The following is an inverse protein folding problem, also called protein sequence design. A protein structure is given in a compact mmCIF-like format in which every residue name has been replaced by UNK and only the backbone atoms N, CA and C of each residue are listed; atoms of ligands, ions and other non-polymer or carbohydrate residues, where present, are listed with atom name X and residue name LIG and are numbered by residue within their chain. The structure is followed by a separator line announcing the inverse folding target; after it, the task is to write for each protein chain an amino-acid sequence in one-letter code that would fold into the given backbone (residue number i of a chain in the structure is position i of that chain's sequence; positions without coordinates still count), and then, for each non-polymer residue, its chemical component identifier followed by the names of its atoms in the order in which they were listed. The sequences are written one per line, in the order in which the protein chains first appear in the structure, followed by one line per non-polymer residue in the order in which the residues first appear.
data_IF_457316889958
#
_entry.id   IF_457316889958
#
_cell.length_a   1.000
_cell.length_b   1.000
_cell.length_c   1.000
_cell.angle_alpha   90.00
_cell.angle_beta   90.00
_cell.angle_gamma   90.00
#
_symmetry.space_group_name_H-M   'P 1'
#
loop_
_entity.id
_entity.type
_entity.pdbx_description
1 polymer ?
#
# COMPACT_ATOMS: atom_id res chain seq x y z
N UNK A 1 4.88 -2.79 -22.54
CA UNK A 1 4.56 -1.68 -23.54
C UNK A 1 5.27 -0.76 -23.61
N UNK A 2 5.88 -0.23 -24.85
CA UNK A 2 6.15 1.37 -24.52
C UNK A 2 5.22 1.80 -24.30
N UNK A 3 5.81 3.18 -23.59
CA UNK A 3 4.70 4.67 -23.68
C UNK A 3 4.30 5.44 -25.05
N UNK A 4 3.27 5.41 -25.59
CA UNK A 4 3.06 6.69 -27.17
C UNK A 4 4.10 7.33 -26.77
N UNK A 5 4.71 8.14 -27.92
CA UNK A 5 5.71 9.23 -27.68
C UNK A 5 5.16 10.50 -27.61
N UNK A 6 4.21 10.77 -27.34
CA UNK A 6 3.40 11.74 -26.77
C UNK A 6 2.53 11.63 -24.95
N UNK A 7 2.99 10.83 -24.28
CA UNK A 7 2.99 10.73 -23.11
C UNK A 7 4.23 11.60 -22.47
N UNK A 8 4.16 12.54 -21.55
CA UNK A 8 5.11 12.94 -20.29
C UNK A 8 4.66 12.34 -19.08
N UNK A 9 5.79 12.68 -18.28
CA UNK A 9 5.45 12.00 -17.04
C UNK A 9 5.10 13.23 -16.12
N UNK A 10 3.51 13.09 -15.72
CA UNK A 10 2.59 13.87 -14.83
C UNK A 10 2.97 13.67 -13.07
N UNK A 11 4.39 14.05 -12.84
CA UNK A 11 4.63 13.54 -11.21
C UNK A 11 4.19 14.63 -10.67
N UNK A 12 4.53 14.60 -9.47
CA UNK A 12 3.78 15.48 -8.15
C UNK A 12 4.63 16.61 -8.39
N UNK A 13 5.39 16.96 -8.92
CA UNK A 13 6.27 18.37 -9.05
C UNK A 13 6.06 18.88 -9.96
N UNK A 14 5.19 18.74 -11.08
CA UNK A 14 4.68 19.37 -12.02
C UNK A 14 3.64 20.52 -11.65
N UNK A 15 3.57 21.66 -12.08
CA UNK A 15 2.42 22.34 -12.11
C UNK A 15 1.43 22.19 -12.97
N UNK A 16 1.70 22.14 -14.18
CA UNK A 16 0.80 21.63 -14.91
C UNK A 16 -0.45 19.99 -14.73
N UNK A 17 0.62 19.57 -14.38
CA UNK A 17 0.40 17.76 -14.25
C UNK A 17 0.15 17.18 -13.19
N UNK A 18 0.76 17.72 -12.06
CA UNK A 18 0.76 17.91 -10.72
C UNK A 18 0.34 17.10 -9.63
N UNK A 19 -0.75 17.98 -10.06
CA UNK A 19 -2.27 17.57 -9.40
C UNK A 19 -2.55 16.25 -9.33
N UNK A 20 -2.48 15.22 -10.06
CA UNK A 20 -3.51 14.19 -10.14
C UNK A 20 -2.48 13.42 -8.87
N UNK A 21 -1.43 12.82 -8.73
CA UNK A 21 -0.72 12.29 -7.70
C UNK A 21 -1.59 12.80 -6.20
N UNK A 22 -1.19 14.30 -6.46
CA UNK A 22 -1.50 14.37 -5.10
C UNK A 22 -2.97 14.51 -4.28
N UNK A 23 -3.93 14.98 -5.72
CA UNK A 23 -5.47 14.23 -5.55
C UNK A 23 -5.76 13.06 -5.12
N UNK A 24 -5.19 12.06 -5.16
CA UNK A 24 -5.48 10.97 -4.53
C UNK A 24 -5.18 10.86 -3.02
N UNK A 25 -5.61 10.16 -2.61
CA UNK A 25 -5.86 9.99 -0.90
C UNK A 25 -4.63 9.13 -0.33
N UNK A 26 -4.14 8.83 1.04
CA UNK A 26 -2.94 8.07 1.16
C UNK A 26 -3.57 6.57 0.90
N UNK A 27 -4.73 6.03 0.82
CA UNK A 27 -5.68 4.64 0.82
C UNK A 27 -5.49 4.73 -0.63
N UNK A 28 -5.97 5.63 -1.95
CA UNK A 28 -6.21 5.26 -2.97
C UNK A 28 -4.33 4.94 -3.39
N UNK A 29 -3.81 5.56 -3.12
CA UNK A 29 -2.04 5.43 -3.18
C UNK A 29 -1.44 3.90 -3.10
N UNK A 30 -1.73 3.36 -1.51
CA UNK A 30 -1.75 2.30 -1.00
C UNK A 30 -2.31 1.42 -2.04
N UNK A 31 -3.28 1.41 -2.23
CA UNK A 31 -4.37 0.52 -3.31
C UNK A 31 -3.94 0.56 -4.91
N UNK A 32 -3.22 1.40 -5.04
CA UNK A 32 -2.93 1.23 -6.16
C UNK A 32 -1.80 0.96 -6.79
N UNK A 33 -0.96 1.30 -5.69
CA UNK A 33 0.57 0.53 -5.61
C UNK A 33 0.65 -1.00 -5.38
N UNK A 34 -0.69 -1.63 -4.55
CA UNK A 34 -0.72 -2.73 -4.22
C UNK A 34 -1.46 -3.49 -5.23
N UNK A 35 -2.28 -2.48 -5.95
CA UNK A 35 -2.83 -3.12 -7.47
C UNK A 35 -1.60 -3.51 -8.53
N UNK A 36 -0.51 -2.80 -8.98
CA UNK A 36 0.68 -2.60 -9.79
C UNK A 36 1.42 -3.63 -9.29
N UNK A 37 1.73 -4.15 -8.14
CA UNK A 37 2.00 -4.96 -7.36
C UNK A 37 2.02 -6.75 -7.33
N UNK A 38 0.60 -6.59 -7.59
CA UNK A 38 0.10 -7.96 -7.57
C UNK A 38 -0.68 -8.10 -9.33
N UNK A 39 -0.78 -7.30 -9.88
CA UNK A 39 -1.31 -6.94 -11.22
C UNK A 39 -0.51 -7.39 -12.59
N UNK A 40 -0.77 -6.97 -13.61
CA UNK A 40 0.26 -6.83 -14.57
C UNK A 40 1.34 -6.06 -14.54
N UNK A 41 2.57 -6.41 -15.00
CA UNK A 41 3.10 -7.68 -15.69
C UNK A 41 3.37 -8.88 -14.37
N UNK A 42 3.82 -8.47 -13.23
CA UNK A 42 4.05 -8.92 -12.18
C UNK A 42 3.05 -10.58 -12.08
N UNK A 43 1.36 -10.44 -12.52
CA UNK A 43 0.76 -11.73 -12.36
C UNK A 43 0.63 -12.35 -13.81
N UNK A 44 1.44 -13.13 -14.04
CA UNK A 44 0.92 -14.14 -15.45
C UNK A 44 0.78 -15.34 -15.47
N UNK A 45 0.34 -16.42 -16.12
CA UNK A 45 0.20 -17.26 -15.97
C UNK A 45 -0.90 -18.32 -15.19
N UNK A 46 -1.68 -17.85 -14.96
CA UNK A 46 -3.04 -18.50 -14.01
C UNK A 46 -3.31 -19.20 -14.73
N UNK A 47 -3.71 -19.40 -16.15
CA UNK A 47 -4.05 -20.49 -17.40
C UNK A 47 -3.29 -19.97 -18.83
N UNK A 48 -3.54 -20.27 -19.93
CA UNK A 48 -3.24 -20.30 -20.72
C UNK A 48 -2.53 -18.55 -21.99
N UNK A 49 -1.82 -19.11 -23.12
CA UNK A 49 -1.47 -17.61 -23.93
C UNK A 49 -2.60 -16.45 -24.15
N UNK A 50 -3.49 -17.00 -23.55
CA UNK A 50 -4.22 -15.58 -23.47
C UNK A 50 -5.08 -14.87 -22.20
N UNK A 51 -3.66 -15.13 -21.29
CA UNK A 51 -3.66 -14.62 -19.88
C UNK A 51 -3.65 -13.60 -19.97
N UNK A 52 -2.51 -13.22 -20.79
CA UNK A 52 -1.77 -11.54 -20.43
C UNK A 52 -2.85 -10.04 -20.87
N UNK A 53 -3.43 -10.79 -21.83
CA UNK A 53 -4.72 -9.25 -22.31
C UNK A 53 -5.58 -9.50 -20.95
N UNK A 54 -6.02 -10.63 -20.51
CA UNK A 54 -7.07 -10.60 -19.14
C UNK A 54 -6.81 -10.37 -18.27
N UNK A 55 -5.63 -10.24 -17.83
CA UNK A 55 -4.14 -9.98 -16.70
C UNK A 55 -4.33 -8.76 -16.52
N UNK A 56 -3.85 -7.94 -18.01
CA UNK A 56 -3.97 -6.59 -18.08
C UNK A 56 -5.19 -5.89 -17.76
N UNK A 57 -5.76 -6.27 -17.79
CA UNK A 57 -7.39 -5.94 -18.17
C UNK A 57 -8.06 -5.52 -16.97
N UNK A 58 -8.23 -6.84 -16.07
CA UNK A 58 -8.73 -7.05 -14.87
C UNK A 58 -7.55 -5.92 -13.89
N UNK A 59 -6.36 -5.57 -14.22
CA UNK A 59 -5.45 -4.81 -13.58
C UNK A 59 -5.74 -3.07 -13.97
N UNK A 60 -6.36 -3.24 -15.18
CA UNK A 60 -6.80 -1.64 -15.61
C UNK A 60 -8.47 -1.35 -15.14
N UNK A 61 -9.31 -2.43 -14.77
CA UNK A 61 -10.37 -2.22 -13.83
C UNK A 61 -9.86 -1.62 -12.50
N UNK A 62 -9.14 -2.60 -11.63
CA UNK A 62 -9.29 -2.13 -10.02
C UNK A 62 -8.37 -0.64 -10.82
N UNK A 63 -7.54 -0.79 -11.09
CA UNK A 63 -6.99 1.30 -10.99
C UNK A 63 -7.94 1.62 -11.86
N UNK A 64 -8.77 1.97 -12.48
CA UNK A 64 -9.83 2.54 -12.39
C UNK A 64 -11.18 3.07 -11.32
N UNK A 65 -10.94 1.46 -11.06
CA UNK A 65 -12.24 1.82 -9.60
C UNK A 65 -11.54 2.62 -8.65
N UNK A 66 -9.97 2.04 -8.50
CA UNK A 66 -9.25 2.88 -7.51
C UNK A 66 -9.68 4.77 -7.64
N UNK A 67 -9.05 4.96 -8.87
CA UNK A 67 -8.72 6.38 -9.59
C UNK A 67 -10.04 6.85 -9.00
N UNK A 68 -11.24 6.58 -9.76
CA UNK A 68 -12.83 7.39 -9.65
C UNK A 68 -12.93 7.17 -7.94
N UNK A 69 -12.28 6.76 -7.08
CA UNK A 69 -12.61 6.33 -6.25
C UNK A 69 -13.89 5.64 -5.58
N UNK A 70 -14.42 4.61 -6.66
CA UNK A 70 -15.39 3.82 -6.49
C UNK A 70 -14.92 2.56 -5.66
N UNK A 71 -13.71 2.49 -5.47
CA UNK A 71 -13.08 1.55 -4.70
C UNK A 71 -12.31 1.61 -3.43
N UNK A 72 -12.83 1.82 -2.27
CA UNK A 72 -12.32 2.16 -1.36
C UNK A 72 -11.00 1.27 -0.34
N UNK A 73 -11.07 -0.04 -0.35
CA UNK A 73 -10.44 -1.04 0.05
C UNK A 73 -10.33 -2.00 -0.95
N UNK A 74 -9.99 -3.24 -0.89
CA UNK A 74 -9.74 -4.51 -1.58
C UNK A 74 -10.76 -5.22 -1.80
N UNK A 75 -11.67 -5.04 -0.51
CA UNK A 75 -13.04 -5.43 -0.27
C UNK A 75 -13.85 -5.03 -0.77
N UNK A 76 -14.19 -3.83 -1.04
CA UNK A 76 -15.21 -2.62 -0.97
C UNK A 76 -14.76 -1.87 -1.94
N UNK A 77 -16.33 -2.20 -3.06
CA UNK A 77 -16.23 -1.58 -4.07
C UNK A 77 -18.04 -0.70 -3.69
N UNK A 78 -18.12 1.14 -3.67
CA UNK A 78 -18.70 1.51 -3.54
C UNK A 78 -19.64 2.45 -4.67
N UNK A 79 -19.42 2.13 -5.27
CA UNK A 79 -20.02 2.75 -6.92
C UNK A 79 -19.68 1.33 -7.38
N UNK A 80 -21.25 1.12 -7.96
CA UNK A 80 -21.85 -0.32 -8.84
C UNK A 80 -22.40 0.28 -9.59
N UNK A 81 -22.21 1.51 -10.27
CA UNK A 81 -23.27 2.18 -11.52
C UNK A 81 -22.87 2.98 -12.24
N UNK A 82 -20.93 2.50 -12.62
CA UNK A 82 -20.70 3.37 -13.45
C UNK A 82 -21.15 2.31 -14.87
N UNK A 83 -22.05 3.36 -15.69
CA UNK A 83 -22.45 3.38 -16.89
C UNK A 83 -21.49 3.11 -17.71
N UNK A 84 -21.14 1.56 -18.54
CA UNK A 84 -20.75 2.02 -19.51
C UNK A 84 -21.26 1.93 -21.14
N UNK A 85 -21.47 2.97 -21.79
CA UNK A 85 -22.38 3.46 -22.68
C UNK A 85 -22.33 1.84 -23.73
N UNK A 86 -23.88 1.90 -23.68
CA UNK A 86 -24.56 0.77 -24.53
C UNK A 86 -24.52 -0.80 -23.95
N UNK A 87 -24.38 -0.60 -22.31
CA UNK A 87 -24.42 -1.76 -21.61
C UNK A 87 -25.43 -1.53 -20.29
N UNK A 88 -26.30 -3.05 -20.14
CA UNK A 88 -27.30 -2.43 -18.87
C UNK A 88 -26.01 -3.43 -17.56
N UNK A 89 -25.71 -2.50 -16.19
CA UNK A 89 -25.11 -2.94 -15.20
C UNK A 89 -23.35 -2.57 -15.43
N UNK A 90 -23.21 -2.89 -14.38
CA UNK A 90 -21.92 -2.22 -13.84
C UNK A 90 -20.70 -2.54 -14.92
N UNK A 91 -19.77 -1.80 -14.81
CA UNK A 91 -18.42 -2.35 -15.21
C UNK A 91 -18.11 -3.53 -14.66
N UNK A 92 -17.85 -3.57 -13.51
CA UNK A 92 -17.82 -4.84 -12.83
C UNK A 92 -17.97 -6.17 -13.29
N UNK A 93 -19.38 -6.16 -13.19
CA UNK A 93 -20.31 -7.71 -13.69
C UNK A 93 -20.62 -7.40 -15.31
N UNK A 94 -20.32 -6.57 -15.92
CA UNK A 94 -19.88 -6.46 -17.38
C UNK A 94 -18.58 -7.48 -17.49
N UNK A 95 -17.76 -7.43 -17.30
CA UNK A 95 -16.22 -7.37 -17.45
C UNK A 95 -16.29 -8.90 -16.84
N UNK A 96 -16.78 -9.18 -15.91
CA UNK A 96 -16.77 -10.80 -14.87
C UNK A 96 -17.38 -11.67 -15.96
N UNK A 97 -18.06 -11.56 -16.75
CA UNK A 97 -18.88 -12.40 -17.96
C UNK A 97 -17.60 -13.06 -18.11
N UNK A 98 -16.99 -12.97 -18.65
CA UNK A 98 -14.92 -13.50 -18.74
C UNK A 98 -14.72 -14.07 -17.64
N UNK A 99 -14.81 -15.59 -17.88
CA UNK A 99 -13.91 -16.75 -16.84
C UNK A 99 -12.57 -16.34 -16.64
N UNK A 100 -12.16 -15.82 -17.65
CA UNK A 100 -10.16 -15.70 -17.39
C UNK A 100 -10.16 -14.18 -17.28
N UNK A 101 -10.78 -13.27 -17.08
CA UNK A 101 -11.17 -11.66 -16.38
C UNK A 101 -11.44 -11.78 -15.38
N UNK A 102 -12.61 -12.78 -14.94
CA UNK A 102 -12.69 -12.91 -13.21
C UNK A 102 -11.97 -13.68 -12.28
N UNK A 103 -10.96 -14.40 -13.28
CA UNK A 103 -9.82 -15.36 -12.08
C UNK A 103 -9.01 -14.45 -12.13
N UNK A 104 -8.22 -13.57 -12.31
CA UNK A 104 -7.19 -12.18 -12.50
C UNK A 104 -7.47 -11.12 -11.78
N UNK A 105 -9.04 -11.10 -11.91
CA UNK A 105 -9.88 -10.11 -10.75
C UNK A 105 -9.41 -10.23 -9.59
N UNK A 106 -10.22 -11.24 -9.40
CA UNK A 106 -10.76 -12.02 -7.83
C UNK A 106 -9.05 -12.43 -7.30
N UNK A 107 -8.26 -12.73 -7.71
CA UNK A 107 -6.92 -13.18 -7.68
C UNK A 107 -6.46 -11.79 -6.90
N UNK A 108 -6.11 -11.28 -7.69
CA UNK A 108 -5.56 -9.69 -7.73
C UNK A 108 -6.26 -9.30 -6.47
N UNK A 109 -7.44 -9.34 -5.81
CA UNK A 109 -7.80 -8.59 -5.00
C UNK A 109 -7.95 -9.28 -3.81
N UNK A 110 -7.29 -10.48 -4.12
CA UNK A 110 -7.27 -11.53 -2.52
C UNK A 110 -6.01 -10.75 -2.13
N UNK A 111 -5.39 -11.11 -3.00
CA UNK A 111 -3.81 -10.87 -2.26
C UNK A 111 -3.14 -9.32 -2.29
N UNK A 112 -4.47 -8.74 -2.64
CA UNK A 112 -4.06 -6.83 -2.12
C UNK A 112 -4.86 -6.62 -0.85
N UNK A 113 -5.56 -7.49 -0.55
CA UNK A 113 -6.63 -7.94 0.92
C UNK A 113 -5.75 -8.65 1.79
N UNK A 114 -4.97 -9.61 1.27
CA UNK A 114 -4.02 -10.63 2.52
C UNK A 114 -2.67 -9.53 2.64
N UNK A 115 -2.44 -7.63 1.76
CA UNK A 115 -1.48 -7.52 2.05
C UNK A 115 -2.03 -6.27 3.01
N UNK A 116 -3.57 -5.63 2.55
CA UNK A 116 -4.04 -4.70 2.91
C UNK A 116 -3.99 -4.54 4.56
N UNK A 117 -3.95 -5.95 5.08
CA UNK A 117 -4.31 -5.78 6.55
C UNK A 117 -2.76 -5.61 7.53
N UNK A 118 -2.94 -4.76 8.20
CA UNK A 118 -1.49 -4.27 8.66
C UNK A 118 -1.84 -4.79 10.27
N UNK A 119 -0.38 -5.12 11.23
CA UNK A 119 -0.36 -5.55 12.23
C UNK A 119 -1.24 -4.08 13.12
N UNK A 120 -2.26 -4.31 14.33
CA UNK A 120 -3.48 -3.63 14.95
C UNK A 120 -2.69 -2.43 15.01
N UNK A 121 -1.43 -2.40 15.73
CA UNK A 121 -0.89 -1.32 16.48
C UNK A 121 -0.08 -0.39 15.40
N UNK A 122 -0.36 -0.73 14.59
CA UNK A 122 0.21 0.22 12.95
C UNK A 122 -0.62 0.63 11.81
N UNK A 123 -0.03 1.85 11.39
CA UNK A 123 -0.77 2.17 10.67
C UNK A 123 0.27 2.81 9.32
N UNK A 124 -0.31 3.14 7.83
CA UNK A 124 0.01 3.00 6.39
C UNK A 124 0.75 4.39 5.99
N UNK A 125 0.63 5.49 7.39
CA UNK A 125 1.07 6.59 6.94
C UNK A 125 2.19 7.05 8.12
N UNK A 126 3.50 7.58 8.21
CA UNK A 126 4.37 7.74 9.29
C UNK A 126 3.77 9.13 10.27
N UNK A 127 3.03 9.85 9.55
CA UNK A 127 2.71 10.99 10.00
C UNK A 127 1.84 10.84 11.02
N UNK A 128 1.06 9.97 10.85
CA UNK A 128 -0.29 9.64 11.39
C UNK A 128 -0.25 8.08 12.32
N UNK A 129 0.98 8.16 12.53
CA UNK A 129 1.21 6.96 13.48
C UNK A 129 1.38 7.12 14.70
N UNK A 130 0.52 6.26 15.68
CA UNK A 130 0.38 6.29 17.12
C UNK A 130 1.81 6.53 17.89
N UNK A 131 1.60 7.14 18.91
CA UNK A 131 2.70 7.06 19.82
C UNK A 131 2.61 6.28 20.82
N UNK A 132 3.98 5.09 21.37
CA UNK A 132 3.85 4.11 22.28
C UNK A 132 5.19 4.64 23.36
N UNK A 133 4.88 4.46 24.37
CA UNK A 133 5.32 4.66 25.38
C UNK A 133 6.21 3.37 26.03
N UNK A 134 7.55 3.83 25.95
CA UNK A 134 8.42 2.52 26.80
C UNK A 134 8.64 2.39 28.07
N UNK A 135 8.61 1.98 28.87
CA UNK A 135 8.57 1.56 30.30
C UNK A 135 10.02 1.16 30.93
N UNK A 136 11.09 1.89 31.46
CA UNK A 136 12.12 1.29 32.10
C UNK A 136 11.66 0.48 33.28
N UNK A 137 11.82 -0.95 32.97
CA UNK A 137 12.33 -1.61 34.04
C UNK A 137 13.98 -2.76 33.49
N UNK A 138 14.26 -3.16 34.60
CA UNK A 138 15.10 -4.05 34.55
C UNK A 138 16.72 -3.45 33.65
N UNK A 139 16.76 -2.30 33.99
CA UNK A 139 18.28 -1.64 33.31
C UNK A 139 17.74 -0.79 32.08
N UNK A 140 16.63 -1.43 31.48
CA UNK A 140 16.52 -0.96 30.10
C UNK A 140 15.19 -0.41 29.69
N UNK A 141 14.42 0.71 29.07
CA UNK A 141 13.43 0.77 28.16
C UNK A 141 12.65 -0.33 27.73
N UNK A 142 11.62 -0.99 28.04
CA UNK A 142 10.86 -1.58 27.13
C UNK A 142 9.09 -1.66 26.65
N UNK A 143 8.91 -1.89 25.66
CA UNK A 143 7.74 -2.05 25.06
C UNK A 143 7.13 -3.29 24.17
N UNK A 144 5.84 -3.76 24.28
CA UNK A 144 5.90 -4.88 24.61
C UNK A 144 4.27 -4.56 23.71
N UNK A 145 4.16 -4.77 22.34
CA UNK A 145 2.66 -4.59 21.69
C UNK A 145 2.33 -5.87 21.10
N UNK A 146 1.27 -6.36 21.26
CA UNK A 146 0.51 -8.29 20.21
C UNK A 146 -0.16 -7.52 19.71
N UNK A 147 0.01 -8.31 17.92
CA UNK A 147 -0.81 -7.94 16.32
C UNK A 147 -2.20 -8.54 17.18
N UNK A 148 -3.16 -8.05 17.30
CA UNK A 148 -4.33 -8.83 17.36
C UNK A 148 -5.18 -9.52 15.76
N UNK A 149 -4.79 -8.47 14.79
CA UNK A 149 -4.67 -9.18 13.46
C UNK A 149 -4.00 -10.71 13.03
N UNK A 150 -2.87 -10.81 13.80
CA UNK A 150 -2.31 -12.41 13.65
C UNK A 150 -1.25 -11.74 12.36
N UNK A 151 -0.81 -11.13 11.95
CA UNK A 151 -0.07 -10.74 10.47
C UNK A 151 1.15 -10.16 10.50
N UNK A 152 1.40 -10.23 12.15
CA UNK A 152 3.13 -9.92 12.54
C UNK A 152 3.86 -10.76 11.87
N UNK A 153 4.35 -11.97 11.86
CA UNK A 153 5.07 -12.80 11.65
C UNK A 153 5.41 -12.73 9.99
N UNK A 154 4.58 -12.01 9.39
CA UNK A 154 4.86 -11.56 7.66
C UNK A 154 5.63 -10.07 7.08
N UNK A 155 5.99 -9.62 8.85
CA UNK A 155 6.36 -8.30 8.29
C UNK A 155 8.52 -8.34 9.61
N UNK A 156 8.82 -7.29 8.53
CA UNK A 156 10.29 -7.09 9.24
C UNK A 156 10.46 -5.93 9.31
N UNK A 157 11.49 -5.45 10.19
CA UNK A 157 11.70 -3.93 10.45
C UNK A 157 12.55 -3.51 9.57
N UNK A 158 12.48 -2.73 8.58
CA UNK A 158 13.29 -1.92 7.64
C UNK A 158 14.06 -0.54 8.30
N UNK A 159 13.26 -0.07 9.76
CA UNK A 159 13.80 1.26 10.04
C UNK A 159 13.22 1.00 11.86
N UNK A 160 14.44 1.52 12.56
CA UNK A 160 14.03 1.27 14.48
C UNK A 160 14.62 2.34 14.44
N UNK A 161 15.31 2.72 14.11
CA UNK A 161 16.40 4.54 14.79
C UNK A 161 16.61 4.33 16.33
N UNK A 162 17.67 3.48 16.16
CA UNK A 162 18.44 2.78 17.43
C UNK A 162 17.64 2.46 18.18
N UNK A 163 16.21 1.76 18.56
CA UNK A 163 15.42 0.66 18.98
C UNK A 163 15.81 -0.38 18.79
N UNK A 164 16.29 -1.58 19.76
CA UNK A 164 16.31 -3.21 19.07
C UNK A 164 14.92 -3.00 19.10
N UNK A 165 14.84 -4.30 17.79
CA UNK A 165 12.98 -4.75 17.79
C UNK A 165 13.94 -6.23 17.81
N UNK A 166 12.72 -7.18 18.30
CA UNK A 166 12.26 -8.27 18.75
C UNK A 166 10.81 -9.04 17.56
N UNK A 167 10.65 -9.61 16.67
CA UNK A 167 9.79 -10.02 16.57
C UNK A 167 9.34 -11.35 17.02
N UNK A 168 8.38 -11.96 17.26
CA UNK A 168 7.94 -13.68 18.11
C UNK A 168 6.58 -13.76 17.98
N UNK A 169 6.38 -14.45 16.90
CA UNK A 169 4.93 -14.63 16.47
C UNK A 169 4.25 -13.58 16.21
N UNK A 170 3.21 -13.35 17.82
CA UNK A 170 2.00 -11.93 16.83
C UNK A 170 3.12 -10.48 18.12
N UNK A 171 4.19 -10.84 18.54
CA UNK A 171 4.66 -9.91 19.29
C UNK A 171 5.62 -9.37 19.20
N UNK A 172 5.65 -7.85 19.02
CA UNK A 172 6.82 -6.96 18.94
C UNK A 172 7.20 -6.48 19.89
N UNK A 173 8.89 -6.64 20.21
CA UNK A 173 9.16 -5.97 21.40
C UNK A 173 10.32 -5.19 21.39
N UNK A 174 10.45 -4.10 21.65
CA UNK A 174 11.30 -2.85 21.31
C UNK A 174 12.03 -2.60 22.37
N UNK A 175 13.27 -2.24 22.69
CA UNK A 175 14.17 -1.98 23.69
C UNK A 175 15.00 -0.89 23.43
N UNK A 176 15.28 -0.43 24.55
CA UNK A 176 16.35 1.00 24.44
C UNK A 176 17.22 1.02 25.77
N UNK A 177 18.29 0.98 25.49
CA UNK A 177 19.21 0.84 26.80
C UNK A 177 19.35 2.47 27.36
N UNK A 178 18.65 3.21 26.18
CA UNK A 178 19.19 5.33 26.90
C UNK A 178 17.32 5.48 26.30
N UNK A 179 17.11 6.68 26.86
CA UNK A 179 16.04 7.17 27.10
C UNK A 179 15.98 7.78 25.79
N UNK A 180 14.65 7.60 25.11
CA UNK A 180 14.32 8.37 23.42
C UNK A 180 13.31 9.42 24.20
N UNK A 181 13.92 10.75 24.37
CA UNK A 181 12.87 11.97 24.59
C UNK A 181 11.90 12.16 23.34
N UNK A 182 12.20 12.06 22.02
CA UNK A 182 11.44 12.71 21.26
C UNK A 182 10.98 11.46 20.69
N UNK A 183 9.43 11.24 19.85
CA UNK A 183 9.12 10.53 19.40
C UNK A 183 9.85 9.90 17.92
N UNK A 184 10.65 8.55 18.14
CA UNK A 184 11.32 7.50 16.97
C UNK A 184 10.29 6.71 16.15
N UNK A 185 10.81 7.19 14.69
CA UNK A 185 9.51 5.99 13.93
C UNK A 185 10.01 4.90 13.71
N UNK A 186 9.37 4.11 13.66
CA UNK A 186 9.57 2.28 13.63
C UNK A 186 8.67 2.13 12.36
N UNK A 187 9.41 1.59 11.04
CA UNK A 187 8.97 1.26 10.00
C UNK A 187 8.95 -0.28 9.76
N UNK A 188 7.96 -1.02 9.63
CA UNK A 188 7.51 -2.36 9.15
C UNK A 188 7.46 -2.40 7.99
N UNK A 189 8.10 -3.25 7.31
CA UNK A 189 7.70 -3.97 5.52
C UNK A 189 7.04 -4.79 5.59
N UNK A 190 6.45 -5.82 5.13
CA UNK A 190 6.25 -6.62 5.11
C UNK A 190 6.82 -7.50 3.76
N UNK A 191 6.89 -8.81 4.07
CA UNK A 191 7.65 -9.72 3.32
C UNK A 191 6.57 -10.16 2.11
N UNK A 192 6.86 -10.03 0.72
CA UNK A 192 5.98 -10.30 -0.57
C UNK A 192 6.35 -11.29 -1.51
N UNK A 193 5.94 -12.45 -1.61
CA UNK A 193 6.57 -13.14 -2.78
C UNK A 193 6.33 -13.62 -4.22
N UNK A 194 6.51 -12.09 -4.13
CA UNK A 194 6.62 -11.54 -5.85
C UNK A 194 8.22 -10.97 -6.30
N UNK A 195 8.53 -10.94 -7.09
CA UNK A 195 10.28 -11.01 -7.46
C UNK A 195 10.28 -9.62 -8.26
N UNK A 196 9.01 -9.29 -8.39
CA UNK A 196 9.34 -7.41 -8.44
C UNK A 196 8.24 -6.98 -8.31
N UNK A 197 8.55 -5.87 -6.83
CA UNK A 197 7.49 -4.69 -6.52
C UNK A 197 7.15 -3.19 -7.05
N UNK A 198 6.41 -3.40 -6.79
CA UNK A 198 5.76 -1.93 -7.09
C UNK A 198 5.76 -0.64 -5.67
N UNK A 199 7.22 -0.25 -5.99
CA UNK A 199 7.42 0.45 -4.43
C UNK A 199 7.10 1.75 -4.81
N UNK A 200 6.21 2.18 -5.42
CA UNK A 200 5.50 3.57 -6.03
C UNK A 200 4.89 3.11 -7.08
N UNK A 201 4.31 4.53 -7.74
CA UNK A 201 3.70 4.50 -9.40
C UNK A 201 3.56 6.36 -9.83
N UNK A 202 3.96 5.88 -11.65
CA UNK A 202 4.09 6.98 -12.06
C UNK A 202 2.80 7.04 -12.56
N UNK A 203 2.29 8.29 -12.73
CA UNK A 203 1.08 8.98 -13.50
C UNK A 203 2.04 9.65 -15.00
N UNK A 204 1.36 8.95 -16.17
CA UNK A 204 1.28 9.46 -17.53
C UNK A 204 0.43 10.14 -18.00
N UNK A 205 0.40 11.45 -18.39
CA UNK A 205 -0.68 12.19 -19.21
C UNK A 205 -0.19 12.77 -20.76
N UNK A 206 -0.79 13.33 -21.24
CA UNK A 206 -0.71 14.18 -22.53
C UNK A 206 -0.86 15.47 -22.32
N UNK A 207 -0.01 16.38 -22.14
CA UNK A 207 0.33 18.13 -22.13
C UNK A 207 -0.88 18.60 -23.21
N UNK A 208 -1.47 18.80 -22.54
CA UNK A 208 -2.71 20.16 -23.03
C UNK A 208 -3.89 19.24 -23.64
N UNK A 209 -4.36 18.13 -23.26
CA UNK A 209 -5.41 16.75 -23.25
C UNK A 209 -5.90 16.56 -22.16
N UNK A 210 -5.65 17.12 -21.64
CA UNK A 210 -6.32 16.98 -20.02
C UNK A 210 -8.28 16.79 -20.14
N UNK A 211 -8.06 15.27 -19.66
CA UNK A 211 -9.62 15.09 -19.89
C UNK A 211 -10.08 14.73 -20.99
N UNK A 212 -9.60 14.78 -22.43
CA UNK A 212 -9.59 13.97 -23.81
C UNK A 212 -8.68 13.39 -23.75
N UNK A 213 -7.47 12.40 -23.05
CA UNK A 213 -6.85 11.44 -23.33
C UNK A 213 -6.75 10.67 -21.70
N UNK A 214 -6.60 9.52 -21.76
CA UNK A 214 -6.76 8.65 -20.48
C UNK A 214 -5.41 9.11 -19.85
N UNK A 215 -4.99 9.26 -18.84
CA UNK A 215 -3.65 8.84 -18.34
C UNK A 215 -3.71 7.45 -17.54
N UNK A 216 -2.32 7.28 -17.84
CA UNK A 216 -1.61 5.88 -17.66
C UNK A 216 -1.16 5.58 -16.52
N UNK A 217 -0.87 4.72 -15.96
CA UNK A 217 0.04 4.63 -14.61
C UNK A 217 0.90 3.11 -14.55
N UNK A 218 1.92 3.35 -14.28
CA UNK A 218 2.93 2.47 -13.84
C UNK A 218 3.83 2.18 -12.57
N UNK A 219 4.03 1.02 -12.69
CA UNK A 219 4.91 0.87 -11.23
C UNK A 219 6.11 1.04 -11.83
N UNK A 220 6.86 1.39 -10.31
CA UNK A 220 8.15 1.53 -9.98
C UNK A 220 8.67 0.65 -9.48
N UNK A 221 9.33 -0.50 -10.42
CA UNK A 221 10.45 -1.78 -9.46
C UNK A 221 10.75 -1.21 -8.85
N UNK A 222 10.80 -1.94 -7.48
CA UNK A 222 11.70 -2.07 -6.65
C UNK A 222 11.65 -3.67 -5.53
N UNK A 223 12.45 -3.21 -4.53
CA UNK A 223 12.72 -4.20 -3.24
C UNK A 223 11.91 -3.70 -2.17
N UNK A 224 11.70 -2.72 -2.02
CA UNK A 224 10.53 -2.36 -0.88
C UNK A 224 9.14 -2.79 -1.03
N UNK A 225 8.77 -2.81 0.23
CA UNK A 225 7.42 -2.98 0.27
C UNK A 225 6.21 -1.30 -0.33
N UNK A 226 5.69 -1.56 -0.95
CA UNK A 226 5.01 -0.06 -1.67
C UNK A 226 4.17 -0.02 -0.61
N UNK A 227 3.57 -0.55 0.59
CA UNK A 227 2.87 -0.35 1.68
C UNK A 227 3.18 -0.27 3.34
N UNK A 228 4.41 0.07 3.52
CA UNK A 228 4.84 -0.10 4.58
C UNK A 228 3.81 0.04 5.77
N UNK A 229 3.86 -0.21 6.94
CA UNK A 229 3.28 0.44 8.42
C UNK A 229 4.10 0.82 9.20
N UNK A 230 3.70 1.70 10.48
CA UNK A 230 4.33 2.59 10.65
C UNK A 230 3.52 2.41 12.37
N UNK A 231 4.60 2.91 13.36
CA UNK A 231 4.28 2.96 14.73
C UNK A 231 5.54 4.11 15.48
N UNK A 232 5.65 4.87 16.20
CA UNK A 232 6.19 5.39 16.96
C UNK A 232 6.49 5.25 18.48
N UNK A 233 7.85 5.59 18.89
CA UNK A 233 8.10 5.07 20.37
C UNK A 233 8.85 6.26 20.92
N UNK A 234 8.24 6.65 22.27
CA UNK A 234 9.19 7.54 22.80
C UNK A 234 9.74 6.53 24.54
N UNK A 235 9.99 6.85 25.03
CA UNK A 235 10.68 6.40 26.83
C UNK A 235 9.18 7.45 27.46
N UNK A 236 8.66 7.05 28.38
CA UNK A 236 8.01 7.22 29.32
C UNK A 236 8.45 8.52 29.67
N UNK A 237 7.96 9.40 30.33
CA UNK A 237 8.88 10.69 30.69
C UNK A 237 9.41 9.69 32.16
N UNK A 238 10.28 9.84 32.72
CA UNK A 238 10.69 9.51 34.04
C UNK A 238 10.18 10.54 34.78
N UNK A 239 9.67 10.23 36.08
CA UNK A 239 9.40 10.83 37.24
C UNK A 239 10.40 11.45 37.61
N UNK A 240 10.92 12.23 37.70
CA UNK A 240 12.04 13.09 38.54
C UNK A 240 11.71 12.86 39.64
N UNK A 241 12.09 12.22 40.27
CA UNK A 241 12.32 11.67 41.69
C UNK A 241 13.50 12.82 42.61
N UNK A 242 12.93 13.85 42.64
CA UNK A 242 13.65 14.96 43.69
C UNK A 242 13.99 14.05 45.04
N UNK A 243 14.77 13.94 45.49
CA UNK A 243 15.49 13.37 46.38
C UNK A 243 15.54 14.63 47.25
N UNK A 244 14.51 14.56 48.18
CA UNK A 244 14.49 15.70 48.97
C UNK A 244 15.68 15.84 50.21
#
# INVERSE_FOLDING_TARGET
MPLPNNYEYAGSSDPNHGNKYRMLSNEQKDLLALALTYGYPNRVGLQTSKDANACYAATQLIVWQITLGFRTSPTELNDKSYPVSGYSGTMTEQHCRNKYFKAYYDAILADMASHYIRPSFAVNYAGAAPVYEMEYANGKYTLTLTDANGILSKYYVSQSSGVSVSVSGNTLTLTSSKPINDAVTIKLNRQIPVTTMSTGFLIWSVPGKEGANQDMVSGVPGENDPVPSFLKVRTAAGLSLIHI
#
